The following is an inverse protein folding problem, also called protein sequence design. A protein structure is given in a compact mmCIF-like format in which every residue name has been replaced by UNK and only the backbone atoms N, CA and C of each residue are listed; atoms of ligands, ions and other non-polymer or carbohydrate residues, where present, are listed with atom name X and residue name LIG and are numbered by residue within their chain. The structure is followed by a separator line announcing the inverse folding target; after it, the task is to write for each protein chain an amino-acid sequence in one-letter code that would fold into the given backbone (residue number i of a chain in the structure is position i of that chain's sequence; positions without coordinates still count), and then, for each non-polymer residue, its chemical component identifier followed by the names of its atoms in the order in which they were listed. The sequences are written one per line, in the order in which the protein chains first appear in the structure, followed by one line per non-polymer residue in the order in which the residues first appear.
data_IF_143635862126
#
_entry.id   IF_143635862126
#
_cell.length_a   1.000
_cell.length_b   1.000
_cell.length_c   1.000
_cell.angle_alpha   90.00
_cell.angle_beta   90.00
_cell.angle_gamma   90.00
#
_symmetry.space_group_name_H-M   'P 1'
#
loop_
_entity.id
_entity.type
_entity.pdbx_description
1 polymer ?
#
# COMPACT_ATOMS: atom_id res chain seq x y z
N UNK A 1 -31.38 -9.15 -1.27
CA UNK A 1 -29.91 -8.25 -1.42
C UNK A 1 -30.03 -7.83 -2.59
N UNK A 2 -29.95 -6.62 -2.76
CA UNK A 2 -29.11 -5.85 -4.60
C UNK A 2 -27.95 -6.46 -5.13
N UNK A 3 -28.09 -7.52 -6.08
CA UNK A 3 -26.46 -8.06 -6.77
C UNK A 3 -26.12 -7.10 -7.65
N UNK A 4 -25.65 -7.00 -8.35
CA UNK A 4 -24.63 -6.86 -9.48
C UNK A 4 -23.87 -7.43 -10.32
N UNK A 5 -24.38 -7.74 -11.51
CA UNK A 5 -23.16 -8.07 -12.20
C UNK A 5 -21.74 -7.15 -12.63
N UNK A 6 -20.88 -8.22 -12.61
CA UNK A 6 -19.74 -7.54 -12.89
C UNK A 6 -18.73 -8.07 -14.35
N UNK A 7 -18.91 -7.75 -15.25
CA UNK A 7 -18.46 -8.05 -16.51
C UNK A 7 -17.02 -7.43 -16.66
N UNK A 8 -16.01 -8.38 -16.89
CA UNK A 8 -14.41 -7.97 -17.22
C UNK A 8 -14.00 -9.39 -18.27
N UNK A 9 -13.16 -8.47 -19.07
CA UNK A 9 -12.09 -9.78 -19.49
C UNK A 9 -11.15 -9.84 -19.09
N UNK A 10 -10.89 -11.44 -18.43
CA UNK A 10 -9.47 -11.81 -18.05
C UNK A 10 -9.12 -12.64 -19.21
N UNK A 11 -7.67 -12.21 -19.25
CA UNK A 11 -6.92 -13.35 -20.32
C UNK A 11 -7.78 -13.82 -21.71
N UNK A 12 -8.40 -12.74 -22.17
CA UNK A 12 -8.81 -13.18 -23.84
C UNK A 12 -10.75 -13.89 -23.31
N UNK A 13 -11.12 -14.37 -22.14
CA UNK A 13 -12.61 -14.52 -21.51
C UNK A 13 -13.31 -13.87 -21.04
N UNK A 14 -14.38 -13.57 -21.54
CA UNK A 14 -15.75 -13.11 -20.65
C UNK A 14 -15.65 -13.62 -18.97
N UNK A 15 -16.00 -13.14 -18.25
CA UNK A 15 -15.66 -13.17 -16.87
C UNK A 15 -17.09 -12.64 -16.54
N UNK A 16 -18.10 -13.03 -15.99
CA UNK A 16 -19.60 -12.51 -15.68
C UNK A 16 -19.55 -13.35 -13.92
N UNK A 17 -19.94 -11.84 -13.19
CA UNK A 17 -20.24 -13.18 -11.87
C UNK A 17 -20.99 -11.77 -11.19
N UNK A 18 -22.08 -12.28 -10.63
CA UNK A 18 -22.78 -12.23 -9.26
C UNK A 18 -22.65 -11.68 -7.99
N UNK A 19 -22.09 -10.48 -7.84
CA UNK A 19 -21.95 -10.22 -6.33
C UNK A 19 -22.77 -9.29 -5.40
N UNK A 20 -22.85 -9.22 -4.16
CA UNK A 20 -23.13 -8.83 -3.28
C UNK A 20 -23.07 -7.42 -3.20
N UNK A 21 -23.29 -6.11 -3.18
CA UNK A 21 -23.28 -4.84 -3.63
C UNK A 21 -22.29 -4.02 -1.69
N UNK A 22 -23.42 -4.61 -0.87
CA UNK A 22 -23.27 -4.56 0.52
C UNK A 22 -22.26 -5.01 1.08
N UNK A 23 -21.98 -6.69 0.35
CA UNK A 23 -20.38 -7.09 1.63
C UNK A 23 -19.40 -6.78 1.10
N UNK A 24 -19.26 -6.69 -0.30
CA UNK A 24 -18.69 -6.13 -1.12
C UNK A 24 -18.19 -4.78 -0.82
N UNK A 25 -18.53 -3.68 -0.44
CA UNK A 25 -18.07 -2.11 0.18
C UNK A 25 -17.97 -2.87 1.15
N UNK A 26 -18.58 -3.25 2.51
CA UNK A 26 -17.83 -3.98 3.63
C UNK A 26 -16.64 -4.71 3.83
N UNK A 27 -16.26 -5.51 2.54
CA UNK A 27 -15.28 -6.32 3.03
C UNK A 27 -14.04 -5.15 2.19
N UNK A 28 -14.28 -4.09 1.00
CA UNK A 28 -13.49 -3.35 0.88
C UNK A 28 -13.14 -2.02 2.10
N UNK A 29 -14.18 -1.92 2.85
CA UNK A 29 -14.03 -0.44 3.81
C UNK A 29 -12.89 -1.59 5.01
N UNK A 30 -13.41 -2.65 4.86
CA UNK A 30 -12.54 -4.10 6.38
C UNK A 30 -11.62 -3.98 5.93
N UNK A 31 -10.66 -4.30 4.99
CA UNK A 31 -9.29 -4.16 4.44
C UNK A 31 -8.69 -3.08 4.00
N UNK A 32 -9.58 -1.75 3.92
CA UNK A 32 -8.62 -0.44 4.02
C UNK A 32 -8.50 -0.27 4.78
N UNK A 33 -9.38 -0.32 6.05
CA UNK A 33 -9.17 0.05 7.64
C UNK A 33 -7.89 -1.10 8.08
N UNK A 34 -8.20 -2.03 8.01
CA UNK A 34 -6.96 -3.31 8.18
C UNK A 34 -5.66 -2.74 8.01
N UNK A 35 -5.36 -2.73 6.33
CA UNK A 35 -4.43 -2.40 6.07
C UNK A 35 -4.12 -1.08 6.28
N UNK A 36 -4.53 -0.08 6.66
CA UNK A 36 -4.24 1.39 7.04
C UNK A 36 -3.87 1.41 8.16
N UNK A 37 -4.40 0.40 9.53
CA UNK A 37 -4.12 0.66 10.52
C UNK A 37 -2.71 -0.59 10.31
N UNK A 38 -2.65 -1.52 10.05
CA UNK A 38 -0.89 -2.20 9.63
C UNK A 38 0.21 -1.40 9.33
N UNK A 39 -0.27 -0.11 8.24
CA UNK A 39 0.80 0.58 7.94
C UNK A 39 1.09 1.70 8.93
N UNK A 40 0.05 2.19 9.57
CA UNK A 40 0.17 3.10 10.46
C UNK A 40 0.58 3.13 11.60
N UNK A 41 0.50 1.92 12.42
CA UNK A 41 0.79 1.86 13.25
C UNK A 41 2.31 1.24 13.38
N UNK A 42 2.79 0.50 11.90
CA UNK A 42 3.80 0.16 11.81
C UNK A 42 5.15 1.71 11.53
N UNK A 43 4.66 2.32 10.94
CA UNK A 43 5.10 3.70 10.70
C UNK A 43 5.03 4.76 12.06
N UNK A 44 4.25 4.85 12.94
CA UNK A 44 4.06 5.92 14.11
C UNK A 44 4.85 4.98 15.20
N UNK A 45 5.17 4.10 15.26
CA UNK A 45 5.93 3.81 16.30
C UNK A 45 7.66 3.54 15.39
N UNK A 46 7.76 4.31 14.62
CA UNK A 46 9.23 4.42 14.25
C UNK A 46 9.38 6.36 14.21
N UNK A 47 8.27 6.46 13.71
CA UNK A 47 8.39 8.17 13.79
C UNK A 47 8.39 8.23 15.81
N UNK A 48 8.36 7.87 16.10
CA UNK A 48 8.06 8.16 17.39
C UNK A 48 9.20 7.69 18.57
N UNK A 49 9.91 6.69 18.17
CA UNK A 49 11.27 6.03 18.65
C UNK A 49 12.53 6.58 17.84
N UNK A 50 13.18 7.87 19.02
CA UNK A 50 14.30 8.68 18.48
C UNK A 50 15.59 7.65 18.12
N UNK A 51 15.60 6.40 18.58
CA UNK A 51 16.31 5.51 17.92
C UNK A 51 16.78 5.08 16.76
N UNK A 52 15.09 5.01 16.70
CA UNK A 52 14.72 3.81 15.33
C UNK A 52 15.90 4.46 13.85
N UNK A 53 16.34 3.54 13.52
CA UNK A 53 16.77 3.67 12.41
C UNK A 53 16.79 2.53 11.24
N UNK A 54 16.93 2.53 9.93
CA UNK A 54 16.96 1.85 8.82
C UNK A 54 18.24 0.91 8.66
N UNK A 55 19.11 1.74 9.27
CA UNK A 55 20.86 1.38 9.38
C UNK A 55 20.80 -0.10 9.67
N UNK A 56 20.50 -0.33 10.90
CA UNK A 56 20.57 -1.48 11.63
C UNK A 56 19.68 -2.74 10.52
N UNK A 57 18.78 -2.81 10.36
CA UNK A 57 18.03 -3.68 9.24
C UNK A 57 19.25 -3.86 8.09
N UNK A 58 19.41 -2.73 7.24
CA UNK A 58 19.83 -2.88 6.01
C UNK A 58 21.55 -3.34 6.18
N UNK A 59 21.96 -3.24 7.16
CA UNK A 59 23.65 -3.74 7.41
C UNK A 59 23.56 -5.24 7.88
N UNK A 60 22.54 -5.18 8.94
CA UNK A 60 22.67 -6.59 9.25
C UNK A 60 21.42 -7.70 9.67
N UNK A 61 20.46 -7.63 8.89
CA UNK A 61 19.33 -8.45 8.74
C UNK A 61 19.10 -8.84 7.38
N UNK A 62 19.47 -8.61 6.66
CA UNK A 62 19.52 -8.96 5.19
C UNK A 62 19.93 -9.97 5.13
N UNK A 63 19.47 -11.11 4.44
CA UNK A 63 19.89 -12.78 3.47
C UNK A 63 21.46 -12.48 3.23
N UNK A 64 22.46 -13.14 3.75
CA UNK A 64 23.60 -13.40 2.70
C UNK A 64 23.64 -13.73 1.23
N UNK A 65 22.23 -14.15 0.65
CA UNK A 65 22.18 -14.46 -0.46
C UNK A 65 21.47 -13.74 -1.48
N UNK A 66 21.09 -12.46 -0.80
CA UNK A 66 20.19 -11.79 -1.36
C UNK A 66 20.43 -11.19 -2.85
N UNK A 67 20.21 -10.73 -3.87
CA UNK A 67 20.33 -10.59 -5.07
C UNK A 67 21.08 -9.39 -4.99
N UNK A 68 20.86 -8.72 -4.31
CA UNK A 68 21.04 -7.56 -4.32
C UNK A 68 21.85 -7.23 -3.16
N UNK A 69 22.56 -7.59 -2.44
CA UNK A 69 23.72 -7.55 -2.11
C UNK A 69 24.42 -6.27 -1.64
N UNK A 70 25.13 -5.46 -2.69
CA UNK A 70 25.48 -4.09 -2.82
C UNK A 70 24.84 -2.98 -2.85
N UNK A 71 23.22 -3.14 -2.94
CA UNK A 71 22.52 -1.99 -2.71
C UNK A 71 22.28 -1.70 -1.49
N UNK A 72 22.15 -2.49 -0.65
CA UNK A 72 21.16 -2.42 0.57
C UNK A 72 22.04 -1.30 1.65
N UNK A 73 23.28 -1.96 1.58
CA UNK A 73 24.41 -1.16 2.33
C UNK A 73 25.25 0.34 1.58
N UNK A 74 24.85 0.49 0.81
CA UNK A 74 24.97 1.63 0.05
C UNK A 74 23.26 2.93 0.88
N UNK A 75 22.51 2.09 0.06
CA UNK A 75 21.23 2.53 1.58
C UNK A 75 21.74 3.44 2.54
N UNK A 76 22.08 2.36 3.47
CA UNK A 76 22.46 2.30 5.22
C UNK A 76 23.95 3.60 5.44
N UNK A 77 24.55 3.33 4.53
CA UNK A 77 25.83 4.31 4.42
C UNK A 77 25.80 5.60 3.80
N UNK A 78 25.28 5.57 2.85
CA UNK A 78 25.63 6.90 1.71
C UNK A 78 24.21 8.00 2.36
N UNK A 79 22.64 7.12 2.45
CA UNK A 79 21.36 7.18 2.16
C UNK A 79 20.35 7.63 3.32
N UNK A 80 20.85 6.67 4.55
CA UNK A 80 20.33 6.90 5.41
C UNK A 80 19.55 8.06 6.21
N UNK A 81 20.24 8.92 5.91
CA UNK A 81 19.10 10.20 6.53
C UNK A 81 17.95 10.86 5.38
N UNK A 82 17.97 9.94 4.45
CA UNK A 82 16.75 10.07 3.63
C UNK A 82 15.91 8.88 3.39
N UNK A 83 16.53 7.42 3.73
CA UNK A 83 15.83 6.30 4.03
C UNK A 83 14.75 5.83 5.19
N UNK A 84 15.65 6.77 6.70
CA UNK A 84 14.49 6.52 7.59
C UNK A 84 13.72 7.38 7.69
N UNK A 85 13.53 8.81 7.54
CA UNK A 85 12.21 9.83 7.68
C UNK A 85 11.50 8.97 6.44
N UNK A 86 11.87 8.81 5.03
CA UNK A 86 11.03 8.10 3.86
C UNK A 86 10.68 6.48 4.18
N UNK A 87 10.92 5.76 4.91
CA UNK A 87 10.39 4.76 5.81
C UNK A 87 9.11 5.32 7.06
N UNK A 88 9.73 5.83 8.03
CA UNK A 88 9.13 5.92 9.14
C UNK A 88 7.67 6.67 8.67
N UNK A 89 7.80 7.87 7.78
CA UNK A 89 6.64 8.97 7.55
C UNK A 89 5.67 8.06 6.33
N UNK A 90 6.93 7.33 5.66
CA UNK A 90 6.01 6.83 4.37
C UNK A 90 4.98 5.83 4.71
N UNK A 91 5.22 5.12 5.46
CA UNK A 91 4.10 4.12 6.41
C UNK A 91 3.06 4.90 7.01
N UNK A 92 3.64 5.63 7.84
CA UNK A 92 2.64 6.47 8.68
C UNK A 92 1.79 7.51 7.57
N UNK A 93 2.37 7.87 6.88
CA UNK A 93 0.93 8.68 5.89
C UNK A 93 0.32 7.76 4.90
N UNK A 94 0.68 6.83 4.62
CA UNK A 94 0.29 5.88 3.62
C UNK A 94 -1.30 5.33 4.94
N UNK A 95 -0.22 4.87 5.76
CA UNK A 95 -1.06 3.87 6.86
C UNK A 95 -2.85 5.40 7.28
N UNK A 96 -2.28 6.66 7.41
CA UNK A 96 -3.24 7.32 7.79
C UNK A 96 -4.36 7.54 6.24
N UNK A 97 -3.80 7.86 5.18
CA UNK A 97 -4.59 8.11 4.47
C UNK A 97 -5.26 6.89 3.96
N UNK A 98 -5.09 5.31 4.05
CA UNK A 98 -6.13 4.69 4.03
C UNK A 98 -7.29 4.47 5.04
N UNK A 99 -7.10 4.82 6.36
CA UNK A 99 -7.49 4.97 6.97
C UNK A 99 -8.93 5.92 7.15
N UNK A 100 -8.34 7.23 6.74
CA UNK A 100 -9.20 8.63 6.40
C UNK A 100 -10.00 8.08 5.11
N UNK A 101 -9.22 7.46 4.05
CA UNK A 101 -9.89 7.42 2.82
C UNK A 101 -9.83 8.52 2.01
N UNK A 102 -8.35 8.70 2.44
CA UNK A 102 -8.26 10.03 0.95
C UNK A 102 -6.64 9.86 1.10
N UNK A 103 -6.61 10.37 -0.51
CA UNK A 103 -5.59 10.24 -1.52
C UNK A 103 -5.06 8.42 -1.59
N UNK A 104 -6.73 7.51 -1.83
CA UNK A 104 -6.28 6.28 -1.39
C UNK A 104 -5.46 5.64 -2.30
N UNK A 105 -5.66 5.64 -3.68
CA UNK A 105 -4.91 5.50 -4.94
C UNK A 105 -3.40 5.63 -4.91
N UNK A 106 -3.12 7.05 -4.51
CA UNK A 106 -2.00 7.17 -4.43
C UNK A 106 -1.10 6.58 -3.25
N UNK A 107 -1.77 6.78 -2.26
CA UNK A 107 -1.18 5.61 -1.22
C UNK A 107 -0.87 4.34 -1.32
N UNK A 108 -1.78 3.71 -1.80
CA UNK A 108 -1.84 2.78 -2.39
C UNK A 108 -0.44 2.16 -2.94
N UNK A 109 -1.01 3.04 -3.62
CA UNK A 109 0.70 2.40 -5.11
C UNK A 109 1.76 3.17 -4.35
N UNK A 110 2.01 3.82 -3.19
CA UNK A 110 3.85 4.02 -2.73
C UNK A 110 3.37 3.09 -1.59
N UNK A 111 2.40 2.63 -0.97
CA UNK A 111 2.22 1.97 -0.24
C UNK A 111 2.88 0.38 -0.76
N UNK A 112 2.68 0.60 -1.80
CA UNK A 112 2.98 -0.88 -2.63
C UNK A 112 4.18 -1.36 -2.95
N UNK A 113 5.04 0.02 -3.40
CA UNK A 113 6.17 0.15 -3.68
C UNK A 113 6.78 -0.13 -2.64
N UNK A 114 6.63 0.91 -1.34
CA UNK A 114 7.61 0.14 -0.02
C UNK A 114 7.67 -1.41 0.19
N UNK A 115 6.48 -1.89 -0.08
CA UNK A 115 5.99 -3.39 0.25
C UNK A 115 6.95 -4.25 -0.31
N UNK A 116 7.49 -3.97 -1.87
CA UNK A 116 7.95 -4.20 -2.75
C UNK A 116 9.68 -3.85 -2.63
N UNK A 117 9.92 -3.41 -1.66
CA UNK A 117 11.40 -3.08 -1.25
C UNK A 117 11.42 -3.79 -0.14
N UNK A 118 10.53 -4.17 0.89
CA UNK A 118 10.65 -4.54 2.12
C UNK A 118 11.16 -6.56 1.59
N UNK A 119 9.98 -6.92 0.13
CA UNK A 119 10.09 -7.96 -0.59
C UNK A 119 11.16 -8.58 -1.08
N UNK A 120 12.38 -7.05 -1.96
CA UNK A 120 13.28 -7.22 -2.32
C UNK A 120 14.31 -7.41 -1.43
N UNK A 121 14.38 -6.85 -0.31
CA UNK A 121 15.72 -7.02 0.94
C UNK A 121 15.33 -8.22 1.73
N UNK A 122 13.82 -8.93 1.80
CA UNK A 122 13.97 -10.43 2.37
C UNK A 122 14.22 -11.53 1.64
N UNK A 123 14.60 -11.15 0.17
CA UNK A 123 15.19 -12.49 -0.48
C UNK A 123 16.27 -12.63 -0.27
N UNK A 124 16.91 -14.01 -0.13
CA UNK A 124 15.90 -15.49 -0.37
C UNK A 124 14.65 -16.09 1.20
N UNK A 125 13.83 -15.59 0.84
CA UNK A 125 12.47 -15.87 1.49
C UNK A 125 13.17 -17.15 2.98
N UNK A 126 12.48 -17.05 3.94
CA UNK A 126 12.65 -18.14 4.55
C UNK A 126 11.66 -19.00 4.71
N UNK A 127 10.24 -19.22 4.42
CA UNK A 127 9.03 -19.92 4.42
C UNK A 127 8.58 -20.06 2.77
N UNK A 128 8.88 -19.40 2.11
CA UNK A 128 9.00 -19.19 0.46
C UNK A 128 9.69 -19.10 -0.16
N UNK A 129 9.04 -19.58 -2.13
CA UNK A 129 10.45 -19.32 -3.05
C UNK A 129 10.62 -17.44 -3.49
N UNK A 130 8.29 -17.36 -3.52
CA UNK A 130 8.28 -15.73 -4.26
C UNK A 130 7.60 -14.84 -3.17
N UNK A 131 6.61 -15.58 -2.46
CA UNK A 131 5.39 -15.15 -1.73
C UNK A 131 5.62 -15.04 -0.15
N UNK A 132 5.72 -13.66 0.38
CA UNK A 132 5.82 -13.58 1.16
C UNK A 132 4.48 -12.43 1.78
N UNK A 133 4.59 -11.84 3.11
CA UNK A 133 3.76 -10.82 3.80
C UNK A 133 4.08 -9.95 2.79
N UNK A 134 5.09 -9.31 2.51
CA UNK A 134 5.06 -8.00 1.81
C UNK A 134 4.67 -8.01 0.42
N UNK A 135 4.36 -9.19 -0.12
CA UNK A 135 4.05 -9.28 -1.84
C UNK A 135 2.90 -9.48 -1.49
N UNK A 136 2.07 -10.22 -0.69
CA UNK A 136 0.27 -9.65 -0.55
C UNK A 136 0.47 -8.96 0.51
N UNK A 137 0.77 -7.82 0.91
CA UNK A 137 0.48 -6.57 0.95
C UNK A 137 0.53 -5.39 -0.20
N UNK A 138 1.46 -5.91 -0.96
CA UNK A 138 1.68 -4.94 -2.19
C UNK A 138 0.15 -5.48 -2.77
N UNK A 139 0.15 -6.70 -2.79
CA UNK A 139 -1.21 -6.66 -3.90
C UNK A 139 -2.57 -6.73 -3.77
N UNK A 140 -2.65 -6.84 -2.14
CA UNK A 140 -4.12 -5.74 -1.34
C UNK A 140 -4.16 -4.26 -1.68
N UNK A 141 -3.37 -3.83 -1.35
CA UNK A 141 -2.90 -1.96 -1.61
C UNK A 141 -3.23 -1.72 -3.16
N UNK A 142 -2.27 -2.63 -3.94
CA UNK A 142 -3.07 -2.79 -5.26
C UNK A 142 -4.66 -2.84 -6.21
N UNK A 143 -5.33 -3.75 -5.29
CA UNK A 143 -6.87 -4.17 -5.26
C UNK A 143 -7.36 -3.21 -4.44
N UNK A 144 -6.90 -2.42 -3.59
CA UNK A 144 -7.76 -1.07 -2.82
C UNK A 144 -7.31 -0.16 -3.60
N UNK A 145 -6.76 0.20 -4.49
CA UNK A 145 -6.12 1.34 -5.10
C UNK A 145 -7.13 1.04 -6.70
N UNK A 146 -6.96 0.10 -6.93
CA UNK A 146 -7.80 -0.22 -8.74
C UNK A 146 -9.45 -0.04 -7.97
N UNK A 147 -10.34 -0.75 -7.09
CA UNK A 147 -11.67 -0.47 -6.56
C UNK A 147 -11.76 1.36 -6.29
N UNK A 148 -10.71 1.80 -6.20
CA UNK A 148 -10.83 2.92 -5.24
C UNK A 148 -11.46 2.86 -4.04
N UNK A 149 -10.95 2.29 -3.33
CA UNK A 149 -11.60 2.15 -1.86
C UNK A 149 -11.87 3.41 -1.14
N UNK A 150 -10.89 4.45 -1.12
CA UNK A 150 -11.24 5.91 -0.82
C UNK A 150 -12.58 6.28 -0.85
N UNK A 151 -13.41 5.88 -2.20
CA UNK A 151 -14.76 6.46 -1.85
C UNK A 151 -15.83 5.46 -1.04
N UNK A 152 -15.03 4.51 -0.50
CA UNK A 152 -16.27 3.95 0.34
C UNK A 152 -16.21 4.54 1.56
N UNK A 153 -17.23 5.26 2.21
CA UNK A 153 -16.69 5.67 3.35
C UNK A 153 -15.62 6.71 3.82
N UNK A 154 -15.38 7.05 2.46
CA UNK A 154 -13.71 8.10 2.79
C UNK A 154 -13.80 9.39 2.33
N UNK A 155 -12.72 10.61 2.39
CA UNK A 155 -12.63 11.47 1.93
C UNK A 155 -12.21 11.13 0.96
N UNK A 156 -12.25 10.68 0.00
CA UNK A 156 -12.32 10.85 -1.74
C UNK A 156 -13.58 11.12 -2.27
N UNK A 157 -14.51 10.41 -1.14
CA UNK A 157 -15.97 10.28 -1.71
C UNK A 157 -16.21 12.09 -2.07
N UNK A 158 -15.71 12.65 -1.06
CA UNK A 158 -15.99 14.41 -0.52
C UNK A 158 -14.85 15.30 -1.78
N UNK A 159 -13.79 14.62 -1.53
CA UNK A 159 -12.64 15.59 -2.45
C UNK A 159 -12.97 15.39 -3.92
N UNK A 160 -13.49 14.15 -4.22
CA UNK A 160 -13.78 14.47 -5.93
C UNK A 160 -15.16 15.34 -6.07
N UNK A 161 -15.78 15.65 -5.39
CA UNK A 161 -16.70 16.61 -5.48
C UNK A 161 -16.72 18.13 -5.36
N UNK A 162 -15.22 18.51 -5.27
CA UNK A 162 -14.94 19.75 -4.57
C UNK A 162 -15.39 20.19 -6.32
N UNK A 163 -15.33 21.69 -6.59
CA UNK A 163 -14.93 22.65 -7.82
C UNK A 163 -13.55 22.09 -8.32
N UNK A 164 -12.51 22.23 -7.72
CA UNK A 164 -11.08 21.98 -7.83
C UNK A 164 -10.88 20.66 -8.69
N UNK A 165 -11.20 19.51 -8.29
CA UNK A 165 -11.37 18.42 -8.75
C UNK A 165 -12.49 18.05 -10.18
N UNK A 166 -13.41 18.87 -9.89
CA UNK A 166 -14.05 18.60 -11.26
C UNK A 166 -13.72 19.90 -12.15
N UNK A 167 -13.31 20.26 -12.25
CA UNK A 167 -11.67 21.16 -13.24
C UNK A 167 -11.03 20.52 -13.52
N UNK A 168 -10.21 19.57 -12.70
CA UNK A 168 -8.60 19.05 -13.02
C UNK A 168 -8.99 17.35 -13.17
N UNK A 169 -9.50 16.87 -14.10
CA UNK A 169 -10.28 15.25 -14.29
C UNK A 169 -9.17 14.27 -13.70
N UNK A 170 -8.07 15.00 -14.12
CA UNK A 170 -6.83 13.66 -13.87
C UNK A 170 -6.33 13.98 -12.34
N UNK A 171 -6.60 14.87 -11.38
CA UNK A 171 -7.20 14.05 -9.49
C UNK A 171 -7.14 13.11 -9.75
N UNK A 172 -8.26 12.81 -10.54
CA UNK A 172 -8.88 11.25 -9.98
C UNK A 172 -7.93 10.45 -9.93
N UNK A 173 -6.80 10.57 -10.41
CA UNK A 173 -6.20 9.34 -10.88
C UNK A 173 -5.40 9.01 -9.23
N UNK A 174 -4.82 10.21 -8.73
CA UNK A 174 -4.86 10.02 -6.81
C UNK A 174 -5.85 9.85 -6.10
N UNK A 175 -6.78 10.28 -6.66
CA UNK A 175 -8.12 9.83 -5.67
C UNK A 175 -8.93 8.33 -5.71
N UNK A 176 -9.45 7.62 -4.89
CA UNK A 176 -10.23 6.52 -5.21
C UNK A 176 -10.26 5.87 -4.42
#
# INVERSE_FOLDING_TARGET
MTTRQLDTELFGRDVEFEYSERWFGYALLGLRVVMGWTFFYAGITKVLDPEWSASGFLLNAIPAGNPFAGFWPMLANEYVGVIDPLNAWGLTLVGLALLLGAFVRWAAFWGAVMMLFYWAASLPLENGLVIDDHLVYALLLFGLGAFGAGRLLGLDAVIEETEFVRQTPALRLFLG
#
